data_IF_553988013490
#
_entry.id   IF_553988013490
#
_cell.length_a   1.000
_cell.length_b   1.000
_cell.length_c   1.000
_cell.angle_alpha   90.00
_cell.angle_beta   90.00
_cell.angle_gamma   90.00
#
_symmetry.space_group_name_H-M   'P 1'
#
loop_
_entity.id
_entity.type
_entity.pdbx_description
1 polymer ?
#
# COMPACT_ATOMS: atom_id res chain seq x y z
N UNK A 1 -8.78 11.78 16.32
CA UNK A 1 -7.52 12.25 17.14
C UNK A 1 -6.86 13.08 15.89
N UNK A 2 -7.16 14.57 16.83
CA UNK A 2 -6.66 15.81 15.75
C UNK A 2 -5.28 16.08 15.86
N UNK A 3 -4.33 15.36 16.14
CA UNK A 3 -2.74 15.39 15.88
C UNK A 3 -2.00 14.39 15.02
N UNK A 4 -2.74 14.23 13.46
CA UNK A 4 -2.20 13.05 12.17
C UNK A 4 -1.42 14.11 11.56
N UNK A 5 -0.04 13.83 11.81
CA UNK A 5 1.17 14.25 11.19
C UNK A 5 1.49 13.57 10.34
N UNK A 6 1.40 14.36 9.17
CA UNK A 6 2.29 13.23 7.71
C UNK A 6 3.28 12.72 7.94
N UNK A 7 4.06 11.60 7.50
CA UNK A 7 5.14 10.77 7.46
C UNK A 7 5.48 10.72 6.60
N UNK A 8 6.52 11.49 5.90
CA UNK A 8 6.77 11.32 4.64
C UNK A 8 8.47 10.92 4.56
N UNK A 9 8.90 10.64 6.04
CA UNK A 9 10.20 10.22 5.70
C UNK A 9 10.76 8.55 5.73
N UNK A 10 11.66 8.23 5.07
CA UNK A 10 12.21 6.43 5.44
C UNK A 10 11.66 5.74 4.22
N UNK A 11 10.88 4.90 5.00
CA UNK A 11 10.06 3.86 3.57
C UNK A 11 9.27 4.51 3.13
N UNK A 12 8.10 5.57 3.72
CA UNK A 12 7.15 5.90 3.33
C UNK A 12 7.12 6.97 2.41
N UNK A 13 9.05 7.70 2.52
CA UNK A 13 9.40 8.17 1.16
C UNK A 13 9.02 7.63 -0.75
N UNK A 14 9.45 6.48 -0.31
CA UNK A 14 9.82 5.38 -1.61
C UNK A 14 7.76 4.85 -1.87
N UNK A 15 7.45 4.30 -0.60
CA UNK A 15 5.89 3.69 -0.90
C UNK A 15 4.99 4.18 0.15
N UNK A 16 4.04 4.58 -0.14
CA UNK A 16 2.89 5.02 0.52
C UNK A 16 2.28 3.79 1.29
N UNK A 17 2.58 2.75 1.24
CA UNK A 17 2.30 1.25 2.31
C UNK A 17 3.18 0.54 2.65
N UNK A 18 4.42 0.82 3.10
CA UNK A 18 5.65 -0.25 2.35
C UNK A 18 5.60 -1.44 3.44
N UNK A 19 4.64 -1.01 4.47
CA UNK A 19 4.08 -2.73 4.86
C UNK A 19 3.29 -3.82 4.80
N UNK A 20 2.27 -2.74 3.20
CA UNK A 20 1.40 -3.51 2.74
C UNK A 20 2.67 -4.29 1.67
N UNK A 21 2.79 -3.67 0.95
CA UNK A 21 4.16 -4.10 0.34
C UNK A 21 4.90 -5.46 0.34
N UNK A 22 5.32 -4.92 1.48
CA UNK A 22 5.97 -6.30 2.16
C UNK A 22 5.13 -7.42 2.41
N UNK A 23 3.92 -7.37 2.74
CA UNK A 23 2.73 -8.19 3.28
C UNK A 23 2.51 -9.01 2.14
N UNK A 24 2.25 -8.09 0.83
CA UNK A 24 2.37 -8.40 -0.74
C UNK A 24 3.32 -9.94 -1.03
N UNK A 25 4.43 -9.19 -1.03
CA UNK A 25 5.71 -9.68 -1.65
C UNK A 25 6.01 -11.13 -1.03
N UNK A 26 6.05 -11.14 0.40
CA UNK A 26 5.71 -12.59 1.10
C UNK A 26 4.31 -13.36 0.78
N UNK A 27 3.22 -12.96 0.86
CA UNK A 27 2.37 -13.96 0.61
C UNK A 27 2.87 -14.16 -1.10
N UNK A 28 3.00 -13.54 -1.59
CA UNK A 28 3.40 -14.19 -3.22
C UNK A 28 4.57 -14.83 -3.44
N UNK A 29 5.42 -14.40 -2.97
CA UNK A 29 6.80 -15.34 -2.31
C UNK A 29 6.45 -16.75 -1.78
N UNK A 30 5.54 -16.80 -0.50
CA UNK A 30 5.15 -17.61 -0.01
C UNK A 30 4.11 -18.96 -0.68
N UNK A 31 2.96 -18.27 -1.53
CA UNK A 31 2.81 -18.99 -2.88
C UNK A 31 2.85 -19.80 -3.27
N UNK A 32 4.59 -19.09 -4.20
CA UNK A 32 5.30 -19.38 -5.11
C UNK A 32 6.11 -20.55 -4.20
N UNK A 33 7.08 -20.29 -3.19
CA UNK A 33 6.99 -21.53 -2.32
C UNK A 33 6.57 -22.61 -2.28
N UNK A 34 5.45 -22.11 -1.88
CA UNK A 34 4.39 -23.59 -1.78
C UNK A 34 3.61 -24.50 -2.65
N UNK A 35 4.02 -23.63 -4.12
CA UNK A 35 3.13 -23.81 -5.64
C UNK A 35 2.06 -24.40 -4.97
N UNK A 36 1.35 -23.74 -4.33
CA UNK A 36 0.19 -23.93 -3.79
C UNK A 36 -0.80 -22.53 -4.74
N UNK A 37 -1.61 -23.01 -5.89
CA UNK A 37 -3.00 -22.22 -6.36
C UNK A 37 -3.73 -21.31 -5.44
N UNK A 38 -4.30 -22.20 -4.58
CA UNK A 38 -5.20 -21.01 -3.49
C UNK A 38 -4.39 -20.45 -2.72
N UNK A 39 -3.61 -20.38 -1.95
CA UNK A 39 -2.56 -19.60 -1.64
C UNK A 39 -2.30 -18.27 -2.45
N UNK A 40 -1.99 -18.63 -3.64
CA UNK A 40 -1.93 -17.50 -4.79
C UNK A 40 -2.58 -16.63 -4.99
N UNK A 41 -3.98 -17.57 -5.23
CA UNK A 41 -5.05 -16.62 -5.35
C UNK A 41 -5.65 -15.96 -3.98
N UNK A 42 -5.48 -16.61 -2.77
CA UNK A 42 -5.49 -15.90 -1.99
C UNK A 42 -4.49 -14.46 -1.50
N UNK A 43 -3.31 -14.57 -1.97
CA UNK A 43 -2.71 -13.35 -2.28
C UNK A 43 -3.12 -12.30 -3.30
N UNK A 44 -3.81 -12.61 -3.72
CA UNK A 44 -4.11 -11.81 -5.22
C UNK A 44 -5.28 -11.13 -4.39
N UNK A 45 -5.89 -11.70 -3.43
CA UNK A 45 -7.77 -11.30 -3.57
C UNK A 45 -6.77 -10.65 -1.83
N UNK A 46 -6.02 -10.51 -0.86
CA UNK A 46 -5.18 -9.89 -0.23
C UNK A 46 -5.28 -8.46 -0.91
N UNK A 47 -4.35 -8.55 -1.89
CA UNK A 47 -3.75 -7.37 -2.54
C UNK A 47 -4.80 -6.46 -2.93
N UNK A 48 -6.08 -7.31 -3.75
CA UNK A 48 -7.05 -5.98 -4.07
C UNK A 48 -7.62 -5.42 -2.90
N UNK A 49 -7.60 -6.58 -1.60
CA UNK A 49 -8.52 -5.94 -0.16
C UNK A 49 -7.38 -4.88 0.23
N UNK A 50 -6.01 -4.68 0.34
CA UNK A 50 -5.21 -3.57 0.91
C UNK A 50 -5.25 -2.90 -0.16
N UNK A 51 -5.48 -2.75 -0.94
CA UNK A 51 -5.51 -1.68 -2.51
C UNK A 51 -6.83 -1.19 -1.82
N UNK A 52 -8.23 -1.62 -2.09
CA UNK A 52 -8.84 -0.70 -1.91
C UNK A 52 -9.15 -0.07 -0.44
N UNK A 53 -8.50 -0.93 0.96
CA UNK A 53 -8.79 -0.38 2.06
C UNK A 53 -7.65 0.69 1.77
N UNK A 54 -6.71 1.15 1.28
CA UNK A 54 -5.84 1.97 1.33
C UNK A 54 -6.32 3.50 0.40
N UNK A 55 -6.76 3.14 -0.86
CA UNK A 55 -7.56 3.98 -1.64
C UNK A 55 -8.81 4.55 -0.64
N UNK A 56 -9.29 4.48 0.54
CA UNK A 56 -10.58 4.82 1.53
C UNK A 56 -9.60 5.45 2.27
N UNK A 57 -8.61 5.22 2.75
CA UNK A 57 -7.73 6.04 3.92
C UNK A 57 -6.98 6.95 3.01
N UNK A 58 -6.89 7.05 1.81
CA UNK A 58 -6.38 7.99 1.02
C UNK A 58 -7.16 9.35 0.71
N UNK A 59 -8.54 9.01 0.75
CA UNK A 59 -9.48 9.62 0.19
C UNK A 59 -9.72 10.26 1.43
N UNK A 60 -9.59 9.87 2.46
CA UNK A 60 -9.81 10.45 3.88
C UNK A 60 -8.59 11.08 4.31
N UNK A 61 -7.69 11.20 4.01
CA UNK A 61 -6.35 11.98 4.09
C UNK A 61 -6.16 13.15 3.16
N UNK A 62 -6.67 12.97 1.74
CA UNK A 62 -6.81 13.84 1.07
C UNK A 62 -8.29 15.50 1.68
N UNK A 63 -8.82 14.44 1.78
CA UNK A 63 -9.83 14.95 2.73
C UNK A 63 -9.84 16.13 3.56
N UNK A 64 -8.56 15.70 4.04
CA UNK A 64 -7.97 15.88 5.87
C UNK A 64 -6.43 16.86 5.45
N UNK A 65 -5.90 16.83 4.61
CA UNK A 65 -4.95 17.46 4.18
C UNK A 65 -4.36 17.60 2.27
N UNK A 66 -4.47 19.28 2.52
CA UNK A 66 -4.23 19.69 1.10
C UNK A 66 -3.00 19.26 0.45
N UNK A 67 -2.04 19.28 1.54
CA UNK A 67 -0.75 18.70 0.86
C UNK A 67 -0.78 17.07 0.22
N UNK A 68 -1.46 16.32 0.98
CA UNK A 68 -1.94 15.19 0.68
C UNK A 68 -1.34 15.06 -0.85
N UNK A 69 -1.77 16.01 -1.80
CA UNK A 69 -2.18 16.14 -3.09
C UNK A 69 -0.67 15.76 -3.66
N UNK A 70 -0.15 16.54 -3.64
CA UNK A 70 1.31 16.58 -3.63
C UNK A 70 2.25 15.33 -3.53
N UNK A 71 2.01 15.06 -2.14
CA UNK A 71 2.75 13.66 -1.68
C UNK A 71 2.39 12.47 -2.41
N UNK A 72 1.14 12.64 -3.22
CA UNK A 72 0.59 11.64 -3.56
C UNK A 72 1.27 11.58 -5.02
N UNK A 73 1.32 12.69 -5.89
CA UNK A 73 2.19 12.89 -6.59
C UNK A 73 3.63 12.33 -6.88
N UNK A 74 4.16 12.31 -5.71
CA UNK A 74 5.95 12.30 -5.42
C UNK A 74 5.79 10.76 -4.99
N UNK A 75 4.92 10.10 -4.31
CA UNK A 75 5.44 8.91 -3.54
C UNK A 75 4.07 7.76 -4.76
N UNK A 76 4.86 6.83 -5.08
CA UNK A 76 3.65 5.79 -5.63
C UNK A 76 2.98 4.83 -4.54
N UNK A 77 2.05 4.25 -4.95
CA UNK A 77 0.89 3.59 -4.00
C UNK A 77 1.60 2.14 -3.01
N UNK A 78 1.98 1.29 -4.13
CA UNK A 78 1.92 0.11 -4.07
C UNK A 78 3.59 -1.29 -4.70
N UNK A 79 3.53 -0.15 -5.76
CA UNK A 79 4.36 -1.12 -6.93
C UNK A 79 5.13 0.08 -6.94
N UNK A 80 6.92 0.12 -6.81
CA UNK A 80 6.93 1.13 -8.31
C UNK A 80 7.18 -0.04 -9.70
N UNK A 81 6.91 1.09 -10.32
CA UNK A 81 6.46 0.78 -11.94
C UNK A 81 5.25 0.16 -12.49
N UNK A 82 4.43 0.03 -11.68
CA UNK A 82 2.69 -0.89 -11.51
C UNK A 82 1.65 -0.22 -10.67
N UNK A 83 1.26 1.10 -10.83
CA UNK A 83 0.57 2.40 -10.13
C UNK A 83 1.33 3.74 -10.03
#
# INVERSE_FOLDING_TARGET
>A
KEDATLVEYGAYKIVRHPIYSGIILGAFGWGFLMNNLPTLALAVVLFIFFDIKSRREENALCCKFENYGLYQQRVRKLIPYLY
#
